data_IF_175060745716
#
_entry.id   IF_175060745716
#
_cell.length_a   1.000
_cell.length_b   1.000
_cell.length_c   1.000
_cell.angle_alpha   90.00
_cell.angle_beta   90.00
_cell.angle_gamma   90.00
#
_symmetry.space_group_name_H-M   'P 1'
#
loop_
_entity.id
_entity.type
_entity.pdbx_description
1 polymer ?
#
# COMPACT_ATOMS: atom_id res chain seq x y z
N UNK A 1 -18.47 -21.47 3.81
CA UNK A 1 -17.88 -21.10 3.16
C UNK A 1 -17.92 -19.87 3.79
N UNK A 2 -17.36 -19.01 4.88
CA UNK A 2 -17.48 -17.48 5.54
C UNK A 2 -16.68 -16.61 4.86
N UNK A 3 -17.68 -15.86 4.00
CA UNK A 3 -16.91 -14.96 3.16
C UNK A 3 -16.27 -14.18 4.54
N UNK A 4 -15.08 -14.13 5.01
CA UNK A 4 -14.08 -12.88 5.59
C UNK A 4 -14.51 -11.27 4.79
N UNK A 5 -15.67 -10.78 4.86
CA UNK A 5 -15.78 -9.00 4.89
C UNK A 5 -15.10 -8.21 5.42
N UNK A 6 -14.24 -8.41 6.44
CA UNK A 6 -13.84 -7.71 7.54
C UNK A 6 -12.21 -6.57 6.91
N UNK A 7 -11.73 -7.71 6.59
CA UNK A 7 -9.72 -6.91 5.99
C UNK A 7 -9.52 -6.97 4.56
N UNK A 8 -10.33 -6.92 3.86
CA UNK A 8 -10.12 -6.89 2.48
C UNK A 8 -9.02 -5.83 2.18
N UNK A 9 -7.98 -5.87 1.51
CA UNK A 9 -7.11 -4.99 0.92
C UNK A 9 -7.49 -4.52 -0.29
N UNK A 10 -7.95 -5.45 -1.18
CA UNK A 10 -8.53 -5.76 -2.25
C UNK A 10 -9.47 -4.21 -2.06
N UNK A 11 -9.12 -3.31 -3.68
CA UNK A 11 -9.83 -1.97 -3.66
C UNK A 11 -9.16 -0.93 -3.60
N UNK A 12 -9.59 0.43 -3.77
CA UNK A 12 -8.97 1.72 -3.91
C UNK A 12 -8.17 2.21 -2.92
N UNK A 13 -7.42 2.66 -2.72
CA UNK A 13 -7.07 3.58 -1.12
C UNK A 13 -6.26 4.60 -1.83
N UNK A 14 -6.33 6.34 -1.27
CA UNK A 14 -5.78 7.27 -1.30
C UNK A 14 -4.99 7.70 -0.05
N UNK A 15 -4.04 8.21 -0.25
CA UNK A 15 -2.89 8.52 0.53
C UNK A 15 -3.04 9.82 1.51
N UNK A 16 -3.23 9.07 2.90
CA UNK A 16 -4.28 10.53 4.01
C UNK A 16 -2.51 11.14 4.63
N UNK A 17 -1.14 10.44 4.64
CA UNK A 17 -0.16 10.84 4.72
C UNK A 17 0.50 11.89 4.11
N UNK A 18 0.69 13.12 4.38
CA UNK A 18 1.28 14.31 4.12
C UNK A 18 2.81 14.75 4.03
N UNK A 19 3.52 13.58 5.30
CA UNK A 19 4.88 14.09 5.65
C UNK A 19 5.82 13.44 4.86
N UNK A 20 6.89 14.48 4.61
CA UNK A 20 7.91 14.19 3.38
C UNK A 20 8.34 13.24 2.91
N UNK A 21 8.67 12.00 3.89
CA UNK A 21 8.84 10.99 3.71
C UNK A 21 8.05 9.76 3.23
N UNK A 22 6.76 10.08 3.02
CA UNK A 22 5.71 9.39 2.26
C UNK A 22 5.81 9.90 0.97
N UNK A 23 5.86 10.79 0.37
CA UNK A 23 6.22 11.49 -1.15
C UNK A 23 6.72 10.50 -2.43
N UNK A 24 7.61 9.56 -1.48
CA UNK A 24 7.61 8.00 -2.35
C UNK A 24 6.58 7.17 -2.48
N UNK A 25 5.42 7.03 -2.30
CA UNK A 25 4.37 6.24 -2.26
C UNK A 25 2.90 7.04 -3.15
N UNK A 26 2.76 6.78 -3.96
CA UNK A 26 1.43 6.71 -4.56
C UNK A 26 0.76 7.46 -3.83
N UNK A 27 -0.17 8.87 -4.72
CA UNK A 27 -0.92 9.40 -3.77
C UNK A 27 -2.09 8.64 -3.84
N UNK A 28 -2.89 7.59 -4.98
CA UNK A 28 -3.43 6.62 -4.86
C UNK A 28 -3.46 5.20 -5.39
N UNK A 29 -3.53 4.35 -4.77
CA UNK A 29 -2.74 2.49 -5.00
C UNK A 29 -4.65 2.05 -5.01
N UNK A 30 -4.03 1.19 -6.39
CA UNK A 30 -5.73 -0.08 -6.48
C UNK A 30 -4.95 -1.45 -6.09
N UNK A 31 -5.36 -2.11 -5.01
CA UNK A 31 -5.19 -3.64 -5.21
C UNK A 31 -6.01 -4.37 -5.77
N UNK A 32 -6.11 -5.08 -6.56
CA UNK A 32 -6.58 -6.56 -6.92
C UNK A 32 -6.53 -7.72 -6.79
N UNK A 33 -6.80 -8.67 -6.91
CA UNK A 33 -6.21 -10.01 -6.81
C UNK A 33 -4.63 -10.67 -7.23
N UNK A 34 -3.76 -10.18 -6.23
CA UNK A 34 -2.78 -10.87 -5.99
C UNK A 34 -1.88 -9.38 -7.23
N UNK A 35 -2.36 -8.63 -7.54
CA UNK A 35 -1.55 -7.33 -7.94
C UNK A 35 -2.15 -5.78 -7.35
N UNK A 36 -1.30 -4.94 -7.56
CA UNK A 36 -1.59 -3.67 -8.05
C UNK A 36 -0.45 -2.63 -8.37
N UNK A 37 -1.73 -1.19 -8.56
CA UNK A 37 -1.13 -0.26 -9.08
C UNK A 37 -1.47 0.75 -8.63
N UNK A 38 0.00 1.75 -8.59
CA UNK A 38 -0.32 2.88 -7.88
C UNK A 38 -0.12 3.67 -9.12
N UNK A 39 -0.63 5.33 -8.37
CA UNK A 39 -1.00 6.23 -9.36
C UNK A 39 -0.12 7.49 -8.77
N UNK A 40 0.53 8.22 -9.27
CA UNK A 40 1.25 9.53 -9.20
C UNK A 40 0.28 10.63 -8.67
N UNK A 41 0.54 11.60 -7.82
CA UNK A 41 -0.20 12.77 -6.93
C UNK A 41 0.37 13.83 -8.49
N UNK A 42 -0.09 14.87 -8.22
CA UNK A 42 0.01 16.20 -9.37
C UNK A 42 1.57 16.27 -8.35
N UNK A 43 2.94 16.56 -9.82
CA UNK A 43 4.29 17.16 -9.58
C UNK A 43 4.90 15.91 -9.16
N UNK A 44 4.23 14.68 -8.55
CA UNK A 44 4.95 13.77 -7.83
C UNK A 44 6.21 12.77 -9.15
N UNK A 45 7.38 12.87 -8.64
CA UNK A 45 8.21 11.94 -9.23
C UNK A 45 7.99 10.64 -9.30
N UNK A 46 8.87 9.45 -9.83
CA UNK A 46 8.62 8.40 -9.48
C UNK A 46 8.18 7.75 -8.58
N UNK A 47 7.38 7.16 -8.54
CA UNK A 47 6.78 6.30 -6.73
C UNK A 47 7.36 5.14 -6.67
N UNK A 48 7.69 4.62 -5.04
CA UNK A 48 8.35 3.44 -5.12
C UNK A 48 7.13 2.07 -5.52
N UNK A 49 6.06 2.31 -5.28
CA UNK A 49 4.93 1.42 -5.48
C UNK A 49 4.14 2.30 -6.92
N UNK A 50 5.00 1.55 -7.74
CA UNK A 50 4.41 2.13 -9.19
C UNK A 50 3.23 1.21 -9.60
N UNK A 51 3.63 -0.19 -10.26
CA UNK A 51 2.80 -1.42 -10.23
C UNK A 51 3.68 -2.73 -10.14
N UNK A 52 2.79 -3.72 -9.33
CA UNK A 52 3.45 -4.91 -9.59
C UNK A 52 2.51 -6.05 -8.74
N UNK A 53 3.25 -6.97 -8.18
CA UNK A 53 2.52 -8.16 -7.69
C UNK A 53 2.66 -7.58 -6.04
N UNK A 54 1.37 -8.45 -5.00
CA UNK A 54 1.98 -8.02 -3.86
C UNK A 54 1.34 -9.75 -3.37
N UNK A 55 1.61 -9.83 -1.38
CA UNK A 55 0.74 -10.79 -0.81
C UNK A 55 0.87 -10.60 0.54
N UNK A 56 -0.29 -11.12 1.28
CA UNK A 56 -0.30 -10.43 2.53
C UNK A 56 0.05 -12.17 3.32
N UNK A 57 1.08 -11.74 3.34
CA UNK A 57 1.70 -13.61 4.37
C UNK A 57 0.94 -13.68 5.56
N UNK A 58 0.63 -12.83 6.43
CA UNK A 58 -0.29 -12.78 7.35
C UNK A 58 -1.12 -11.40 7.75
N UNK A 59 -1.86 -11.76 8.74
CA UNK A 59 -2.54 -10.02 8.98
C UNK A 59 -1.98 -8.79 9.43
N UNK A 60 -0.58 -8.80 9.19
CA UNK A 60 0.41 -7.94 9.87
C UNK A 60 1.17 -7.46 9.03
N UNK A 61 1.37 -8.36 7.91
CA UNK A 61 2.80 -8.97 6.98
C UNK A 61 2.65 -8.78 5.68
N UNK A 62 3.03 -7.41 4.55
CA UNK A 62 2.58 -7.16 3.36
C UNK A 62 3.91 -7.60 2.80
N UNK A 63 4.19 -8.54 1.62
CA UNK A 63 5.33 -8.06 0.63
C UNK A 63 4.81 -7.60 -0.74
N UNK A 64 5.29 -6.57 -0.98
CA UNK A 64 4.68 -6.00 -2.17
C UNK A 64 6.42 -6.13 -3.31
N UNK A 65 6.20 -5.91 -4.58
CA UNK A 65 7.22 -5.85 -5.55
C UNK A 65 7.08 -4.58 -5.90
N UNK A 66 8.26 -4.04 -5.62
CA UNK A 66 8.19 -2.13 -5.79
C UNK A 66 9.14 -1.96 -7.35
N UNK A 67 8.94 -0.57 -7.78
CA UNK A 67 9.37 -0.10 -9.07
C UNK A 67 10.74 -0.41 -9.55
N UNK A 68 11.96 -1.09 -8.21
CA UNK A 68 13.19 -1.46 -8.49
C UNK A 68 13.02 -3.67 -8.80
N UNK A 69 11.91 -3.88 -8.93
CA UNK A 69 11.76 -5.59 -8.95
C UNK A 69 12.71 -5.89 -7.79
N UNK A 70 12.95 -5.46 -6.71
CA UNK A 70 12.59 -5.96 -5.48
C UNK A 70 11.41 -6.15 -4.26
N UNK A 71 11.47 -7.41 -3.75
CA UNK A 71 10.16 -7.64 -2.82
C UNK A 71 10.72 -7.39 -1.51
N UNK A 72 9.81 -5.91 -0.87
CA UNK A 72 9.90 -5.55 0.10
C UNK A 72 8.82 -5.89 0.85
N UNK A 73 8.91 -6.29 2.31
CA UNK A 73 8.13 -6.41 3.22
C UNK A 73 7.84 -4.94 4.34
N UNK A 74 6.82 -4.95 4.17
CA UNK A 74 6.43 -4.03 5.48
C UNK A 74 5.32 -4.78 6.58
N UNK A 75 5.40 -3.72 7.80
CA UNK A 75 4.67 -4.09 8.94
C UNK A 75 3.11 -3.61 8.52
N UNK A 76 2.38 -3.57 8.30
CA UNK A 76 0.68 -3.35 8.41
C UNK A 76 -0.03 -3.30 9.42
N UNK A 77 -0.68 -2.03 9.90
CA UNK A 77 -2.26 -2.00 10.33
C UNK A 77 -3.54 -2.41 9.54
N UNK A 78 -4.29 -2.81 9.51
CA UNK A 78 -5.48 -2.75 8.38
C UNK A 78 -6.89 -2.84 9.42
N UNK A 79 -7.66 -1.57 8.69
CA UNK A 79 -8.80 -1.82 9.07
C UNK A 79 -9.83 -1.82 8.25
N UNK A 80 -11.54 -1.27 7.96
CA UNK A 80 -12.28 -1.50 6.78
C UNK A 80 -11.70 -0.25 6.16
N UNK A 81 -11.60 0.62 6.65
CA UNK A 81 -11.16 2.21 5.88
C UNK A 81 -9.94 3.04 6.17
N UNK A 82 -8.86 2.11 6.76
CA UNK A 82 -7.37 2.87 7.11
C UNK A 82 -6.76 1.47 6.97
N UNK A 83 -5.82 1.61 5.75
CA UNK A 83 -4.77 0.88 5.28
C UNK A 83 -3.23 1.69 6.01
N UNK A 84 -2.46 1.09 6.86
CA UNK A 84 -0.93 1.58 7.49
C UNK A 84 -0.56 0.84 7.33
N UNK A 85 1.17 1.44 6.83
CA UNK A 85 2.28 0.60 7.02
C UNK A 85 3.42 1.20 7.47
N UNK A 86 4.58 0.95 7.88
CA UNK A 86 5.54 1.18 8.44
C UNK A 86 7.10 0.91 7.67
N UNK A 87 7.94 1.98 6.83
CA UNK A 87 9.07 1.32 5.91
C UNK A 87 9.67 0.91 6.50
N UNK A 88 10.97 0.67 6.33
CA UNK A 88 12.73 0.32 6.71
C UNK A 88 12.98 1.82 7.39
N UNK A 89 12.56 2.60 6.75
CA UNK A 89 13.29 4.15 7.50
C UNK A 89 12.50 4.77 8.45
N UNK A 90 11.37 3.93 8.84
CA UNK A 90 10.22 4.24 9.94
C UNK A 90 9.50 5.17 9.71
N UNK A 91 9.14 5.59 8.36
CA UNK A 91 8.38 6.36 7.94
C UNK A 91 7.02 5.49 7.81
N UNK A 92 6.20 6.36 8.54
CA UNK A 92 4.33 5.70 8.39
C UNK A 92 3.43 6.34 7.80
N UNK A 93 3.21 5.36 6.99
CA UNK A 93 2.25 6.21 5.66
C UNK A 93 0.86 5.25 5.63
N UNK A 94 -0.27 6.47 6.01
CA UNK A 94 -1.46 5.81 5.83
C UNK A 94 -2.15 5.98 4.50
N UNK A 95 -3.15 5.69 4.44
CA UNK A 95 -3.95 5.36 3.29
C UNK A 95 -5.58 5.38 3.92
N UNK A 96 -6.61 6.05 3.17
CA UNK A 96 -7.80 6.09 3.15
C UNK A 96 -8.51 5.12 2.16
N UNK A 97 -9.69 4.11 2.68
CA UNK A 97 -10.38 3.69 1.51
C UNK A 97 -11.07 5.25 0.70
N UNK A 98 -11.10 4.42 -0.36
CA UNK A 98 -12.06 5.66 -1.83
C UNK A 98 -12.97 5.48 -1.58
#
# INVERSE_FOLDING_TARGET
MADTHGQSMVGTWTKATSAACADKYPATVTFSTGTYRGVRGAGQGMVWWDAGIYRLEDSKTLVVGTANDELVTYHISMQADRFEFTDSEGCVVTYRRA
#
